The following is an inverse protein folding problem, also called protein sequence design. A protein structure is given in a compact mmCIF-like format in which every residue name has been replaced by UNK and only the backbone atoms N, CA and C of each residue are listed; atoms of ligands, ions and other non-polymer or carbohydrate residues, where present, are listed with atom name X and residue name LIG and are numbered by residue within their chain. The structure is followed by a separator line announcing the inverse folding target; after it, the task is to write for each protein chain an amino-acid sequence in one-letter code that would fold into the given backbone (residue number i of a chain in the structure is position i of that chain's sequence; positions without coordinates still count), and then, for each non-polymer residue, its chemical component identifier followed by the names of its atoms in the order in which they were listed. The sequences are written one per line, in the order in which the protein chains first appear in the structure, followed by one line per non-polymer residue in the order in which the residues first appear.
data_IF_902632273288
#
_entry.id   IF_902632273288
#
_cell.length_a   1.000
_cell.length_b   1.000
_cell.length_c   1.000
_cell.angle_alpha   90.00
_cell.angle_beta   90.00
_cell.angle_gamma   90.00
#
_symmetry.space_group_name_H-M   'P 1'
#
loop_
_entity.id
_entity.type
_entity.pdbx_description
1 polymer ?
#
# COMPACT_ATOMS: atom_id res chain seq x y z
N UNK A 1 -15.88 -69.92 5.94
CA UNK A 1 -14.15 -69.49 6.10
C UNK A 1 -14.07 -68.42 4.56
N UNK A 2 -13.21 -67.65 5.13
CA UNK A 2 -12.78 -66.23 4.54
C UNK A 2 -14.04 -65.82 4.10
N UNK A 3 -13.86 -64.38 4.47
CA UNK A 3 -14.13 -62.88 3.95
C UNK A 3 -13.60 -62.11 4.93
N UNK A 4 -12.56 -61.63 5.55
CA UNK A 4 -12.20 -60.32 5.82
C UNK A 4 -10.93 -59.40 5.53
N UNK A 5 -10.84 -59.52 4.05
CA UNK A 5 -10.64 -58.75 3.70
C UNK A 5 -10.58 -57.35 2.48
N UNK A 6 -11.63 -57.19 2.54
CA UNK A 6 -11.69 -56.04 1.47
C UNK A 6 -12.46 -55.13 2.25
N UNK A 7 -12.68 -54.77 3.37
CA UNK A 7 -13.28 -53.48 3.89
C UNK A 7 -11.76 -52.85 4.31
N UNK A 8 -10.72 -53.35 4.83
CA UNK A 8 -9.32 -52.30 5.20
C UNK A 8 -8.97 -51.71 3.93
N UNK A 9 -9.00 -52.49 2.66
CA UNK A 9 -8.71 -51.92 1.77
C UNK A 9 -9.50 -50.76 1.02
N UNK A 10 -10.51 -50.87 0.65
CA UNK A 10 -11.67 -49.69 0.21
C UNK A 10 -11.54 -48.15 1.45
N UNK A 11 -11.68 -48.82 2.85
CA UNK A 11 -10.92 -47.70 3.68
C UNK A 11 -9.65 -47.07 3.28
N UNK A 12 -8.14 -47.37 3.16
CA UNK A 12 -7.13 -46.56 2.60
C UNK A 12 -7.04 -46.32 0.84
N UNK A 13 -7.82 -46.68 0.58
CA UNK A 13 -8.12 -46.31 -0.43
C UNK A 13 -8.61 -44.76 -0.59
N UNK A 14 -9.83 -44.83 0.19
CA UNK A 14 -10.71 -44.04 0.45
C UNK A 14 -10.09 -42.64 0.93
N UNK A 15 -9.25 -43.15 1.98
CA UNK A 15 -8.76 -41.88 2.59
C UNK A 15 -7.33 -41.11 2.51
N UNK A 16 -6.88 -42.00 1.08
CA UNK A 16 -5.54 -41.69 0.39
C UNK A 16 -5.78 -41.07 -0.42
N UNK A 17 -7.34 -40.84 -1.37
CA UNK A 17 -7.65 -40.27 -2.06
C UNK A 17 -8.22 -38.58 -1.55
N UNK A 18 -8.68 -38.85 -0.03
CA UNK A 18 -9.03 -37.63 0.09
C UNK A 18 -8.07 -36.92 0.40
N UNK A 19 -6.75 -37.12 1.12
CA UNK A 19 -5.75 -36.55 1.65
C UNK A 19 -5.15 -36.48 0.63
N UNK A 20 -5.09 -36.99 -0.84
CA UNK A 20 -4.78 -36.25 -1.50
C UNK A 20 -5.07 -35.07 -2.47
N UNK A 21 -6.49 -35.17 -2.75
CA UNK A 21 -7.56 -34.36 -2.98
C UNK A 21 -7.12 -32.70 -2.46
N UNK A 22 -6.94 -32.65 -0.82
CA UNK A 22 -6.97 -32.23 -0.26
C UNK A 22 -5.85 -31.74 -0.27
N UNK A 23 -4.41 -32.04 -0.51
CA UNK A 23 -3.08 -31.54 -0.96
C UNK A 23 -3.22 -31.00 -2.42
N UNK A 24 -3.37 -31.09 -3.04
CA UNK A 24 -4.26 -30.61 -4.17
C UNK A 24 -4.44 -29.50 -4.47
N UNK A 25 -6.05 -29.35 -3.79
CA UNK A 25 -6.26 -28.22 -3.53
C UNK A 25 -5.67 -26.88 -2.58
N UNK A 26 -5.04 -27.66 -1.44
CA UNK A 26 -3.79 -26.53 -1.10
C UNK A 26 -2.60 -25.67 -1.47
N UNK A 27 -2.24 -26.65 -2.73
CA UNK A 27 -1.51 -26.14 -3.64
C UNK A 27 -1.70 -25.20 -4.81
N UNK A 28 -2.98 -25.83 -5.19
CA UNK A 28 -3.56 -24.68 -5.88
C UNK A 28 -4.10 -23.42 -5.20
N UNK A 29 -4.29 -23.60 -3.85
CA UNK A 29 -4.84 -21.96 -3.04
C UNK A 29 -3.44 -21.33 -3.02
N UNK A 30 -2.24 -22.03 -2.40
CA UNK A 30 -1.28 -21.91 -2.07
C UNK A 30 -0.35 -21.18 -3.50
N UNK A 31 -0.56 -21.80 -4.80
CA UNK A 31 -0.15 -20.87 -5.88
C UNK A 31 -0.40 -19.86 -6.58
N UNK A 32 -2.32 -19.52 -6.32
CA UNK A 32 -2.92 -18.50 -6.46
C UNK A 32 -2.75 -17.05 -5.37
N UNK A 33 -2.04 -17.85 -4.41
CA UNK A 33 -1.97 -16.66 -2.91
C UNK A 33 -0.43 -15.87 -3.38
N UNK A 34 -0.09 -16.78 -3.60
CA UNK A 34 1.66 -16.51 -4.26
C UNK A 34 1.55 -15.53 -5.65
N UNK A 35 0.64 -15.57 -6.75
CA UNK A 35 0.37 -15.02 -7.53
C UNK A 35 -0.19 -13.40 -7.20
N UNK A 36 -1.02 -13.47 -6.72
CA UNK A 36 -2.09 -12.39 -5.74
C UNK A 36 -0.60 -11.16 -5.23
N UNK A 37 -0.05 -12.14 -4.11
CA UNK A 37 1.26 -11.54 -3.60
C UNK A 37 2.15 -10.65 -4.32
N UNK A 38 2.52 -11.50 -5.47
CA UNK A 38 3.65 -11.20 -6.63
C UNK A 38 2.87 -9.58 -7.13
N UNK A 39 2.21 -10.16 -7.76
CA UNK A 39 0.88 -8.84 -8.32
C UNK A 39 0.89 -7.29 -7.19
N UNK A 40 0.69 -7.56 -6.04
CA UNK A 40 0.38 -6.46 -5.09
C UNK A 40 1.65 -6.26 -5.10
N UNK A 41 2.60 -7.18 -5.15
CA UNK A 41 4.21 -6.26 -4.27
C UNK A 41 4.57 -5.34 -5.74
N UNK A 42 4.33 -5.77 -6.85
CA UNK A 42 4.42 -5.07 -8.44
C UNK A 42 4.00 -3.61 -8.13
N UNK A 43 2.52 -3.83 -8.01
CA UNK A 43 1.35 -2.57 -8.11
C UNK A 43 1.66 -1.80 -7.32
N UNK A 44 2.56 -1.94 -6.08
CA UNK A 44 3.00 -1.23 -4.61
C UNK A 44 4.15 -0.70 -5.16
N UNK A 45 5.29 -1.73 -5.59
CA UNK A 45 6.32 -0.55 -6.12
C UNK A 45 6.33 0.11 -7.57
N UNK A 46 5.67 0.12 -8.48
CA UNK A 46 5.47 1.00 -9.19
C UNK A 46 4.71 2.21 -8.50
N UNK A 47 3.60 1.67 -7.89
CA UNK A 47 2.82 3.48 -6.93
C UNK A 47 3.70 3.99 -6.55
N UNK A 48 4.92 3.22 -5.22
CA UNK A 48 5.54 3.78 -4.47
C UNK A 48 6.81 4.98 -5.42
N UNK A 49 6.83 4.84 -6.54
CA UNK A 49 7.57 4.98 -7.30
C UNK A 49 7.95 6.66 -7.57
N UNK A 50 6.40 7.14 -7.48
CA UNK A 50 5.47 8.44 -8.33
C UNK A 50 5.93 9.62 -7.11
N UNK A 51 5.74 9.03 -5.53
CA UNK A 51 6.28 10.12 -4.16
C UNK A 51 7.86 10.30 -4.28
N UNK A 52 8.25 8.69 -4.59
CA UNK A 52 9.94 9.23 -4.42
C UNK A 52 10.39 10.63 -5.62
N UNK A 53 9.74 10.06 -6.51
CA UNK A 53 10.07 11.20 -8.02
C UNK A 53 10.01 12.49 -7.62
N UNK A 54 8.65 12.77 -6.43
CA UNK A 54 8.43 14.15 -6.23
C UNK A 54 9.27 14.54 -5.39
N UNK A 55 9.32 13.67 -4.47
CA UNK A 55 10.18 13.83 -3.41
C UNK A 55 11.67 14.33 -3.36
N UNK A 56 12.48 13.73 -4.43
CA UNK A 56 13.67 13.85 -4.97
C UNK A 56 13.63 15.10 -5.87
N UNK A 57 12.31 15.40 -6.47
CA UNK A 57 12.46 17.01 -7.17
C UNK A 57 12.67 18.39 -6.14
N UNK A 58 11.92 17.70 -4.97
CA UNK A 58 11.56 18.95 -4.18
C UNK A 58 12.91 18.95 -3.28
N UNK A 59 13.97 17.91 -2.73
CA UNK A 59 14.60 17.61 -2.19
C UNK A 59 15.68 18.34 -3.10
N UNK A 60 16.07 18.62 -4.44
CA UNK A 60 16.95 19.31 -4.97
C UNK A 60 16.66 20.45 -5.12
N UNK A 61 15.19 21.37 -5.92
CA UNK A 61 14.97 22.37 -6.12
C UNK A 61 14.41 23.22 -4.50
N UNK A 62 14.39 22.67 -3.33
CA UNK A 62 13.65 23.61 -2.09
C UNK A 62 12.50 23.49 -2.42
N UNK A 63 11.69 23.61 -2.97
CA UNK A 63 10.11 23.58 -3.49
C UNK A 63 9.68 22.90 -4.72
N UNK A 64 8.26 23.05 -4.80
CA UNK A 64 7.62 22.63 -5.86
C UNK A 64 6.09 24.21 -6.04
N UNK A 65 6.15 24.72 -7.43
CA UNK A 65 5.20 25.62 -7.43
C UNK A 65 4.23 24.44 -7.72
N UNK A 66 2.78 25.29 -7.54
CA UNK A 66 1.63 24.02 -7.79
C UNK A 66 1.10 24.16 -8.86
N UNK A 67 1.78 24.91 -9.87
CA UNK A 67 1.52 24.48 -11.35
C UNK A 67 2.39 23.38 -12.05
N UNK A 68 3.84 23.87 -11.30
CA UNK A 68 4.84 22.65 -11.60
C UNK A 68 4.43 21.05 -10.85
N UNK A 69 4.09 21.30 -9.71
CA UNK A 69 3.26 20.08 -9.20
C UNK A 69 1.84 19.76 -10.04
N UNK A 70 1.13 20.28 -10.53
CA UNK A 70 -0.14 19.71 -10.98
C UNK A 70 0.22 19.12 -12.53
N UNK A 71 1.42 19.99 -13.18
CA UNK A 71 1.48 19.34 -15.03
C UNK A 71 2.63 18.12 -14.05
N UNK A 72 3.48 17.62 -13.38
CA UNK A 72 4.48 16.79 -12.78
C UNK A 72 3.72 15.48 -12.76
N UNK A 73 2.84 15.95 -12.05
CA UNK A 73 1.97 14.52 -11.26
C UNK A 73 1.14 14.30 -12.09
N UNK A 74 0.57 15.23 -12.68
CA UNK A 74 -0.49 14.74 -13.73
C UNK A 74 0.19 13.71 -14.74
N UNK A 75 1.06 14.00 -14.94
CA UNK A 75 1.77 13.20 -16.11
C UNK A 75 2.18 11.56 -15.17
N UNK A 76 2.81 11.68 -14.39
CA UNK A 76 3.02 10.73 -13.44
C UNK A 76 1.80 9.98 -13.36
N UNK A 77 0.48 10.28 -13.23
CA UNK A 77 -0.63 9.58 -12.95
C UNK A 77 -1.30 9.49 -14.09
N UNK A 78 -1.43 9.41 -15.36
CA UNK A 78 -1.75 9.22 -16.37
C UNK A 78 -2.28 7.83 -16.85
N UNK A 79 -1.11 7.13 -16.02
CA UNK A 79 -1.64 4.98 -16.08
C UNK A 79 -2.11 4.88 -14.68
N UNK A 80 -1.88 5.64 -13.90
CA UNK A 80 -2.17 4.87 -12.61
C UNK A 80 -3.88 4.92 -11.92
N UNK A 81 -4.36 4.20 -12.36
CA UNK A 81 -5.87 3.89 -11.82
C UNK A 81 -5.84 4.46 -10.69
N UNK A 82 -5.33 3.23 -10.02
CA UNK A 82 -5.34 3.04 -8.29
C UNK A 82 -4.82 4.26 -7.10
N UNK A 83 -4.45 5.12 -7.80
CA UNK A 83 -4.07 6.61 -7.54
C UNK A 83 -5.00 7.47 -7.11
N UNK A 84 -5.71 7.76 -6.21
CA UNK A 84 -6.36 8.43 -5.70
C UNK A 84 -6.13 10.28 -5.63
N UNK A 85 -4.71 10.20 -5.29
CA UNK A 85 -4.37 11.57 -4.85
C UNK A 85 -2.57 11.06 -4.65
N UNK A 86 -2.01 12.14 -4.68
CA UNK A 86 -0.86 12.68 -4.34
C UNK A 86 -0.80 14.13 -3.69
N UNK A 87 -0.72 14.24 -2.59
CA UNK A 87 -0.42 15.65 -1.82
C UNK A 87 0.92 16.33 -1.32
N UNK A 88 1.07 17.45 -1.16
CA UNK A 88 2.76 18.17 -0.66
C UNK A 88 2.05 18.42 0.88
N UNK A 89 3.12 18.26 1.78
CA UNK A 89 2.42 18.69 2.61
C UNK A 89 3.63 19.19 3.69
N UNK A 90 4.41 20.70 3.35
CA UNK A 90 5.23 21.29 4.11
C UNK A 90 4.93 21.43 5.12
N UNK A 91 5.88 21.65 6.16
CA UNK A 91 5.47 20.97 7.80
C UNK A 91 4.42 20.69 8.25
N UNK A 92 4.40 19.17 7.70
CA UNK A 92 3.08 18.21 8.27
C UNK A 92 1.73 18.94 7.32
N UNK A 93 1.53 20.07 6.96
CA UNK A 93 0.18 20.48 6.74
C UNK A 93 -0.19 20.51 4.94
N UNK A 94 -0.98 19.69 4.71
CA UNK A 94 -1.41 19.53 2.73
C UNK A 94 -1.34 21.07 2.69
N UNK A 95 -0.62 21.88 1.51
CA UNK A 95 -1.09 22.14 0.86
C UNK A 95 -1.75 22.25 -0.83
N UNK A 96 -1.36 21.15 -0.79
CA UNK A 96 -1.40 21.34 -2.16
C UNK A 96 -2.12 19.44 -2.67
N UNK A 97 -2.91 19.31 -3.55
CA UNK A 97 -3.59 18.22 -3.55
C UNK A 97 -3.90 17.64 -5.35
N UNK A 98 -3.58 16.94 -5.95
CA UNK A 98 -3.67 16.39 -7.44
C UNK A 98 -3.68 14.92 -7.68
N UNK A 99 -4.90 15.07 -7.88
CA UNK A 99 -5.97 15.72 -8.89
C UNK A 99 -6.44 16.48 -7.39
N UNK A 100 -7.06 17.59 -7.65
CA UNK A 100 -7.68 18.82 -6.94
C UNK A 100 -9.36 18.33 -6.50
N UNK A 101 -9.84 17.87 -7.94
CA UNK A 101 -11.10 17.53 -7.68
C UNK A 101 -11.37 16.38 -7.22
N UNK A 102 -12.74 16.56 -6.03
CA UNK A 102 -12.70 15.63 -4.91
C UNK A 102 -11.95 15.31 -4.21
N UNK A 103 -10.86 16.55 -3.80
CA UNK A 103 -9.83 16.34 -2.65
C UNK A 103 -9.63 17.71 -1.99
N UNK A 104 -10.19 18.38 -2.52
CA UNK A 104 -10.36 19.79 -1.44
C UNK A 104 -9.84 19.46 -0.16
N UNK A 105 -10.86 18.75 0.45
CA UNK A 105 -11.20 18.18 1.87
C UNK A 105 -9.62 17.97 2.70
N UNK A 106 -8.62 17.09 1.65
CA UNK A 106 -7.06 17.36 2.52
C UNK A 106 -6.68 18.48 2.59
N UNK A 107 -6.69 19.76 1.89
CA UNK A 107 -6.08 20.66 1.93
C UNK A 107 -5.96 21.53 3.60
N UNK A 108 -4.95 21.82 3.74
CA UNK A 108 -5.32 22.37 5.71
C UNK A 108 -4.65 21.16 6.34
N UNK A 109 -5.28 19.85 6.06
CA UNK A 109 -4.97 18.76 7.14
C UNK A 109 -3.74 19.08 7.66
N UNK A 110 -3.40 18.97 8.83
CA UNK A 110 -2.56 19.23 9.60
C UNK A 110 -1.76 17.34 10.57
N UNK A 111 -0.95 16.68 9.90
CA UNK A 111 -0.73 15.29 10.13
C UNK A 111 -0.50 15.36 11.99
N UNK A 112 0.07 15.56 12.15
CA UNK A 112 0.41 15.32 13.44
C UNK A 112 -0.60 16.04 14.53
N UNK A 113 -1.58 16.30 13.88
CA UNK A 113 -2.84 16.87 14.62
C UNK A 113 -4.04 15.79 14.86
N UNK A 114 -3.55 15.08 13.70
CA UNK A 114 -4.64 13.95 13.39
C UNK A 114 -4.09 12.80 14.19
N UNK A 115 -4.57 12.26 15.20
CA UNK A 115 -4.62 11.05 15.68
C UNK A 115 -4.12 9.39 14.95
N UNK A 116 -5.23 9.36 14.40
CA UNK A 116 -4.60 8.22 12.95
C UNK A 116 -3.49 8.77 11.98
N UNK A 117 -2.92 9.77 11.66
CA UNK A 117 -1.98 9.68 10.75
C UNK A 117 -0.47 9.88 11.52
N UNK A 118 -0.72 10.90 12.69
CA UNK A 118 0.64 10.89 13.53
C UNK A 118 1.72 10.02 13.46
N UNK A 119 1.03 9.19 14.28
CA UNK A 119 2.46 7.81 14.24
C UNK A 119 2.95 7.40 13.20
N UNK A 120 2.54 7.62 11.72
CA UNK A 120 2.78 6.47 10.24
C UNK A 120 4.12 7.86 10.26
N UNK A 121 3.21 9.12 10.26
CA UNK A 121 4.43 10.67 9.77
C UNK A 121 4.70 10.98 10.94
N UNK A 122 5.21 10.50 12.03
CA UNK A 122 6.47 10.23 13.05
C UNK A 122 7.29 9.41 12.28
N UNK A 123 7.20 8.42 12.53
CA UNK A 123 8.23 6.92 12.03
C UNK A 123 8.54 7.24 10.68
N UNK A 124 7.77 8.26 9.77
CA UNK A 124 9.02 8.78 8.04
C UNK A 124 9.16 9.36 8.63
N UNK A 125 9.58 10.31 9.04
CA UNK A 125 10.66 11.12 9.84
C UNK A 125 11.47 10.59 10.48
N UNK A 126 11.58 9.80 11.10
CA UNK A 126 12.35 9.16 12.31
C UNK A 126 13.37 8.69 11.55
N UNK A 127 12.35 7.58 10.53
CA UNK A 127 13.36 6.67 9.94
C UNK A 127 14.21 6.93 8.70
N UNK A 128 13.39 8.11 8.25
CA UNK A 128 13.97 8.43 7.07
C UNK A 128 13.86 8.10 5.93
N UNK A 129 12.78 6.62 6.21
CA UNK A 129 12.08 6.25 4.93
C UNK A 129 11.02 6.57 4.60
N UNK A 130 10.04 6.18 3.53
CA UNK A 130 8.71 5.81 3.32
C UNK A 130 8.10 4.70 4.42
N UNK A 131 7.27 5.24 4.49
CA UNK A 131 5.88 4.71 5.43
C UNK A 131 5.00 4.44 4.96
N UNK A 132 3.95 3.04 4.57
CA UNK A 132 2.46 2.58 4.09
C UNK A 132 2.21 2.89 5.33
N UNK A 133 1.07 3.38 5.32
CA UNK A 133 -0.31 2.91 6.46
C UNK A 133 -1.69 2.49 5.24
N UNK A 134 -2.13 2.32 6.64
CA UNK A 134 -3.71 1.14 5.97
C UNK A 134 -3.85 -0.15 5.46
N UNK A 135 -5.05 -0.30 5.14
CA UNK A 135 -6.66 0.46 5.06
C UNK A 135 -6.75 1.25 5.92
N UNK A 136 -7.18 2.47 6.07
CA UNK A 136 -7.76 3.20 6.98
C UNK A 136 -8.88 3.96 6.46
N UNK A 137 -9.66 4.45 6.68
CA UNK A 137 -10.79 5.30 6.24
C UNK A 137 -10.07 6.84 5.88
N UNK A 138 -10.59 6.95 4.96
CA UNK A 138 -10.73 8.25 4.35
C UNK A 138 -11.65 9.30 4.35
N UNK A 139 -11.01 10.87 4.86
CA UNK A 139 -11.89 12.08 4.94
C UNK A 139 -12.61 11.90 4.05
N UNK A 140 -12.26 11.74 2.61
CA UNK A 140 -13.06 11.58 1.11
C UNK A 140 -13.76 10.58 0.93
N UNK A 141 -13.85 9.38 2.16
CA UNK A 141 -14.72 8.63 2.05
C UNK A 141 -13.90 7.52 0.57
N UNK A 142 -14.74 6.10 1.45
CA UNK A 142 -13.61 5.13 0.88
C UNK A 142 -12.62 4.44 1.77
N UNK A 143 -11.55 3.14 1.58
CA UNK A 143 -10.67 3.07 2.24
C UNK A 143 -9.33 3.17 1.33
N UNK A 144 -8.19 3.86 2.37
CA UNK A 144 -7.14 4.18 1.50
C UNK A 144 -5.69 3.36 1.92
N UNK A 145 -4.87 3.03 1.02
CA UNK A 145 -3.28 3.31 1.65
C UNK A 145 -2.92 4.01 1.33
N UNK A 146 -2.22 4.78 2.45
CA UNK A 146 -0.93 6.10 2.45
C UNK A 146 0.41 5.70 2.62
N UNK A 147 1.00 5.86 1.20
CA UNK A 147 2.64 6.48 1.94
C UNK A 147 2.50 7.84 2.27
N UNK A 148 3.91 7.18 3.02
CA UNK A 148 4.54 9.30 3.52
C UNK A 148 5.79 8.67 3.40
N UNK A 149 6.14 9.74 2.39
CA UNK A 149 7.85 9.84 1.84
C UNK A 149 8.41 11.43 2.73
N UNK A 150 8.83 10.80 3.36
CA UNK A 150 9.36 12.45 4.47
C UNK A 150 10.52 12.79 3.35
N UNK A 151 10.86 14.19 3.24
CA UNK A 151 11.71 15.44 2.08
C UNK A 151 12.43 15.76 3.02
N UNK A 152 13.82 15.52 2.68
CA UNK A 152 14.81 16.64 3.21
C UNK A 152 15.89 16.76 2.26
N UNK A 153 15.79 18.19 2.24
CA UNK A 153 16.16 18.99 1.19
C UNK A 153 18.08 18.86 1.07
N UNK A 154 18.54 18.58 -0.27
CA UNK A 154 19.78 18.67 -0.72
C UNK A 154 20.44 19.72 -0.04
N UNK A 155 21.88 19.10 -0.06
CA UNK A 155 22.91 20.78 0.37
C UNK A 155 23.61 20.97 -1.35
N UNK A 156 23.50 22.21 -1.23
CA UNK A 156 24.08 22.67 -2.93
C UNK A 156 25.24 21.54 -2.47
N UNK A 157 26.28 21.42 -3.62
CA UNK A 157 27.38 20.74 -4.00
C UNK A 157 28.24 21.45 -3.59
N UNK A 158 29.21 20.79 -3.05
CA UNK A 158 30.58 21.43 -2.32
C UNK A 158 30.13 22.21 -0.78
N UNK A 159 29.22 22.14 -0.14
CA UNK A 159 28.92 22.74 1.68
C UNK A 159 28.81 21.20 2.30
N UNK A 160 29.93 21.29 2.79
CA UNK A 160 29.36 20.83 4.23
C UNK A 160 28.43 20.40 4.58
N UNK A 161 27.36 19.61 5.04
CA UNK A 161 26.38 20.04 6.24
C UNK A 161 26.37 20.56 7.58
N UNK A 162 26.39 21.70 7.79
CA UNK A 162 26.11 22.66 9.09
C UNK A 162 24.92 22.27 9.51
N UNK A 163 24.60 20.66 10.27
CA UNK A 163 23.25 20.82 11.16
C UNK A 163 22.50 20.07 10.94
N UNK A 164 22.78 19.38 9.78
CA UNK A 164 22.31 17.64 9.04
C UNK A 164 21.00 18.52 7.78
N UNK A 165 20.80 17.18 7.45
CA UNK A 165 19.84 17.66 6.13
C UNK A 165 18.79 18.02 6.37
N UNK A 166 18.02 19.45 6.17
CA UNK A 166 16.58 20.35 6.44
C UNK A 166 15.50 19.40 6.49
N UNK A 167 14.71 19.23 7.16
CA UNK A 167 13.25 18.61 6.83
C UNK A 167 12.42 19.44 6.24
N UNK A 168 11.73 19.37 4.99
CA UNK A 168 11.00 19.87 4.30
C UNK A 168 9.34 20.00 4.40
N UNK A 169 9.05 18.63 5.09
CA UNK A 169 7.80 18.08 4.74
C UNK A 169 7.58 16.54 4.65
N UNK A 170 6.44 16.29 4.34
CA UNK A 170 5.38 14.92 3.68
C UNK A 170 5.30 15.17 2.34
N UNK A 171 5.61 13.96 1.15
CA UNK A 171 5.19 13.61 -0.04
C UNK A 171 4.00 12.71 0.58
N UNK A 172 2.60 12.74 -0.03
CA UNK A 172 1.99 11.92 0.40
C UNK A 172 1.04 10.88 -0.74
N UNK A 173 0.99 9.73 -1.17
CA UNK A 173 0.27 9.48 -2.50
C UNK A 173 -0.93 8.30 -1.23
N UNK A 174 -2.13 8.41 -2.04
CA UNK A 174 -3.20 7.74 -1.33
C UNK A 174 -3.09 6.85 -2.49
N UNK A 175 -3.76 5.35 -2.29
CA UNK A 175 -4.35 4.60 -3.50
C UNK A 175 -5.60 4.24 -2.76
N UNK A 176 -6.30 4.26 -3.65
CA UNK A 176 -7.73 3.23 -3.16
C UNK A 176 -7.59 1.96 -3.11
N UNK A 177 -7.91 1.02 -1.77
CA UNK A 177 -7.81 -0.03 -1.56
C UNK A 177 -8.75 -1.39 -2.22
N UNK A 178 -9.97 -0.96 -2.55
CA UNK A 178 -10.96 -1.80 -3.08
C UNK A 178 -10.39 -1.32 -4.59
N UNK A 179 -9.86 -0.71 -5.08
CA UNK A 179 -9.40 -0.56 -6.10
C UNK A 179 -8.10 -1.77 -6.76
N UNK A 180 -7.44 -1.50 -6.10
CA UNK A 180 -6.07 -2.20 -5.79
C UNK A 180 -5.60 -3.64 -5.74
N UNK A 181 -6.84 -3.53 -4.69
CA UNK A 181 -7.86 -4.90 -4.30
C UNK A 181 -8.04 -5.85 -5.34
N UNK A 182 -8.93 -5.27 -5.88
CA UNK A 182 -9.81 -5.82 -7.16
C UNK A 182 -8.88 -6.13 -8.52
N UNK A 183 -7.67 -4.84 -9.09
CA UNK A 183 -6.84 -5.34 -9.63
C UNK A 183 -6.02 -6.56 -9.60
N UNK A 184 -5.55 -6.82 -8.62
CA UNK A 184 -4.55 -7.86 -7.83
C UNK A 184 -5.36 -9.08 -8.12
N UNK A 185 -6.52 -8.95 -8.11
CA UNK A 185 -7.92 -10.27 -7.98
C UNK A 185 -8.10 -11.13 -6.42
N UNK A 186 -7.94 -10.05 -5.64
CA UNK A 186 -8.20 -11.02 -4.15
C UNK A 186 -9.49 -10.43 -3.73
N UNK A 187 -10.64 -10.20 -4.44
CA UNK A 187 -12.11 -9.69 -4.33
C UNK A 187 -12.43 -10.79 -5.82
N UNK A 188 -12.19 -11.70 -6.24
CA UNK A 188 -12.95 -12.81 -7.32
C UNK A 188 -13.57 -13.85 -6.36
N UNK A 189 -14.47 -13.58 -6.78
CA UNK A 189 -15.63 -15.04 -6.41
C UNK A 189 -15.19 -16.05 -7.57
N UNK A 190 -14.13 -16.39 -8.45
CA UNK A 190 -13.86 -17.34 -8.99
C UNK A 190 -12.58 -17.96 -8.25
N UNK A 191 -11.95 -17.29 -6.90
CA UNK A 191 -10.96 -18.50 -6.27
C UNK A 191 -11.50 -19.28 -5.72
N UNK A 192 -12.85 -20.12 -5.22
CA UNK A 192 -12.79 -20.95 -4.63
C UNK A 192 -12.68 -21.04 -3.44
N UNK A 193 -12.24 -19.89 -2.53
CA UNK A 193 -11.59 -20.08 -0.96
C UNK A 193 -11.70 -18.57 -0.60
N UNK A 194 -11.66 -18.52 0.82
CA UNK A 194 -11.99 -17.22 1.43
C UNK A 194 -10.48 -16.40 1.84
N UNK A 195 -10.03 -15.73 1.29
CA UNK A 195 -9.14 -14.96 1.07
C UNK A 195 -9.49 -13.73 2.07
N UNK A 196 -7.55 -13.67 2.94
CA UNK A 196 -8.17 -12.52 4.37
C UNK A 196 -6.98 -12.06 4.00
N UNK A 197 -6.58 -10.24 3.91
CA UNK A 197 -5.76 -9.72 4.15
C UNK A 197 -5.22 -9.40 5.45
N UNK A 198 -4.15 -9.64 6.52
CA UNK A 198 -3.77 -8.93 7.57
C UNK A 198 -2.43 -8.03 7.41
N UNK A 199 -1.99 -7.07 8.07
CA UNK A 199 -1.61 -5.89 8.17
C UNK A 199 -1.80 -4.12 8.10
N UNK A 200 -2.22 -3.59 9.61
CA UNK A 200 -2.23 -2.40 9.64
C UNK A 200 -1.10 -2.02 10.16
N UNK A 201 -0.84 -0.57 9.21
CA UNK A 201 0.28 0.32 9.44
C UNK A 201 1.60 -0.23 9.27
N UNK A 202 1.70 -1.00 8.51
CA UNK A 202 2.94 -2.58 8.03
C UNK A 202 3.42 -2.76 9.16
N UNK A 203 2.41 -3.31 10.15
CA UNK A 203 2.44 -4.88 11.42
C UNK A 203 2.68 -5.98 10.91
N UNK A 204 2.58 -5.93 9.20
CA UNK A 204 2.26 -7.56 9.12
C UNK A 204 1.66 -8.11 9.24
N UNK A 205 2.02 -9.67 9.97
CA UNK A 205 1.28 -10.81 10.34
C UNK A 205 0.97 -10.50 11.42
N UNK A 206 1.46 -10.04 12.21
CA UNK A 206 0.97 -9.32 13.75
C UNK A 206 -0.24 -8.22 14.00
N UNK A 207 -0.60 -7.57 12.45
CA UNK A 207 -1.83 -6.56 12.75
C UNK A 207 -3.46 -7.00 12.51
N UNK A 208 -4.08 -6.42 12.48
CA UNK A 208 -5.59 -7.10 12.53
C UNK A 208 -5.77 -7.28 11.30
N UNK A 209 -6.55 -8.15 10.61
CA UNK A 209 -7.52 -8.74 9.64
C UNK A 209 -8.00 -6.83 8.86
N UNK A 210 -7.47 -6.61 7.93
CA UNK A 210 -7.53 -5.04 7.52
C UNK A 210 -8.67 -5.52 6.62
N UNK A 211 -8.71 -6.95 5.49
CA UNK A 211 -10.03 -6.80 4.52
C UNK A 211 -9.96 -8.77 4.62
N UNK A 212 -11.33 -9.15 4.32
CA UNK A 212 -11.79 -10.41 4.19
C UNK A 212 -13.13 -10.45 3.15
N UNK A 213 -12.47 -11.13 2.16
CA UNK A 213 -13.48 -11.35 1.07
C UNK A 213 -13.94 -12.98 0.91
N UNK A 214 -14.94 -12.77 1.18
CA UNK A 214 -16.01 -14.60 1.50
C UNK A 214 -16.89 -14.79 0.08
#
# INVERSE_FOLDING_TARGET
EIMPSLVGSEMCIRDSSHTKARAEIAAQAQSHLLQIRDRLDRQLQSTLSVPETVSAFIAAQGSMSPDIFATVVGRLLEHQRNIRNLALAPDNVISDVYPRVGNERAIGLRYLDNPQQRGAVERAIQTRRTVVAGPIPLVQGGLGIISRTPVFLAHPPGRAPVGGHRYWGIVSLTVNADTLFADVGLNSDQMGFQVAARGLDAMGAQGAVSVSYT
#
